data_IF_649041844111
#
_entry.id   IF_649041844111
#
_cell.length_a   1.000
_cell.length_b   1.000
_cell.length_c   1.000
_cell.angle_alpha   90.00
_cell.angle_beta   90.00
_cell.angle_gamma   90.00
#
_symmetry.space_group_name_H-M   'P 1'
#
loop_
_entity.id
_entity.type
_entity.pdbx_description
1 polymer ?
#
# COMPACT_ATOMS: atom_id res chain seq x y z
N UNK A 1 -10.76 -0.69 -10.64
CA UNK A 1 -9.51 -0.56 -11.49
C UNK A 1 -8.66 -1.41 -11.42
N UNK A 2 -8.07 -1.38 -12.15
CA UNK A 2 -6.70 -2.28 -12.16
C UNK A 2 -5.85 -2.23 -10.54
N UNK A 3 -5.40 -2.92 -10.34
CA UNK A 3 -3.92 -2.47 -9.23
C UNK A 3 -2.92 -1.83 -10.41
N UNK A 4 -2.07 -0.71 -9.43
CA UNK A 4 -1.25 -0.12 -10.22
C UNK A 4 0.21 -0.73 -10.08
N UNK A 5 1.13 -0.93 -10.93
CA UNK A 5 2.22 -1.47 -11.02
C UNK A 5 3.50 -0.39 -10.44
N UNK A 6 2.87 0.78 -11.02
CA UNK A 6 3.72 2.19 -10.31
C UNK A 6 3.31 2.84 -9.50
N UNK A 7 3.99 3.44 -8.44
CA UNK A 7 3.12 3.60 -7.55
C UNK A 7 4.20 4.89 -6.57
N UNK A 8 3.49 6.15 -6.72
CA UNK A 8 4.36 7.29 -6.15
C UNK A 8 4.01 7.40 -4.82
N UNK A 9 5.02 7.60 -3.81
CA UNK A 9 4.54 7.91 -2.57
C UNK A 9 5.43 8.50 -1.91
N UNK A 10 5.34 9.26 -0.76
CA UNK A 10 6.44 9.88 0.44
C UNK A 10 5.83 9.10 1.95
N UNK A 11 6.94 8.75 1.80
CA UNK A 11 7.18 8.60 3.24
C UNK A 11 8.57 9.33 3.97
N UNK A 12 7.67 10.09 5.22
CA UNK A 12 8.77 10.41 6.11
C UNK A 12 9.33 11.65 5.66
N UNK A 13 8.27 12.24 4.57
CA UNK A 13 9.46 13.74 3.60
C UNK A 13 9.61 13.12 2.65
N UNK A 14 10.18 12.16 2.60
CA UNK A 14 11.13 11.06 1.03
C UNK A 14 10.12 10.79 -0.09
N UNK A 15 10.59 11.29 -1.12
CA UNK A 15 9.62 10.63 -2.49
C UNK A 15 10.08 9.20 -2.86
N UNK A 16 8.99 8.19 -2.90
CA UNK A 16 9.41 7.20 -3.24
C UNK A 16 8.87 6.55 -4.33
N UNK A 17 9.07 5.72 -5.55
CA UNK A 17 8.57 5.44 -6.68
C UNK A 17 8.82 3.77 -6.28
N UNK A 18 7.61 3.22 -6.58
CA UNK A 18 7.82 1.43 -6.25
C UNK A 18 7.05 1.00 -7.66
N UNK A 19 7.67 -0.08 -7.96
CA UNK A 19 7.86 -0.36 -9.43
C UNK A 19 7.15 -2.30 -9.21
N UNK A 20 6.04 -2.98 -9.64
CA UNK A 20 6.41 -4.07 -9.34
C UNK A 20 5.48 -4.57 -11.16
N UNK A 21 6.46 -6.08 -11.33
CA UNK A 21 6.17 -6.40 -12.60
C UNK A 21 6.74 -5.50 -13.72
N UNK A 22 5.99 -5.23 -14.78
CA UNK A 22 6.27 -4.18 -15.88
C UNK A 22 6.81 -3.20 -15.33
N UNK A 23 6.38 -2.62 -14.29
CA UNK A 23 6.70 -1.52 -13.71
C UNK A 23 8.05 -0.93 -13.43
N UNK A 24 8.08 -2.38 -12.45
CA UNK A 24 9.84 -2.92 -12.25
C UNK A 24 10.50 -2.53 -13.96
N UNK A 25 10.62 -3.54 -14.37
CA UNK A 25 11.15 -2.88 -15.74
C UNK A 25 11.44 -1.46 -16.47
N UNK A 26 10.10 -0.76 -15.95
CA UNK A 26 9.78 0.83 -16.67
C UNK A 26 10.95 1.15 -15.38
N UNK A 27 10.98 1.37 -14.55
CA UNK A 27 11.71 2.38 -13.32
C UNK A 27 12.94 2.10 -13.53
N UNK A 28 13.57 0.31 -13.59
CA UNK A 28 14.65 0.54 -14.27
C UNK A 28 15.45 1.30 -15.60
N UNK A 29 14.35 1.58 -16.45
CA UNK A 29 14.54 2.05 -17.41
C UNK A 29 15.17 3.71 -17.25
N UNK A 30 13.83 4.28 -16.48
CA UNK A 30 13.76 5.41 -16.43
C UNK A 30 14.62 5.74 -15.27
N UNK A 31 15.36 5.15 -14.05
CA UNK A 31 16.32 5.38 -13.33
C UNK A 31 17.23 5.71 -13.77
N UNK A 32 17.71 5.91 -14.87
CA UNK A 32 19.22 6.44 -15.39
C UNK A 32 18.34 8.02 -16.13
N UNK A 33 17.36 8.20 -17.17
CA UNK A 33 16.97 9.23 -17.40
C UNK A 33 16.91 10.18 -16.26
N UNK A 34 16.08 10.09 -14.86
CA UNK A 34 15.29 11.26 -14.14
C UNK A 34 16.39 12.12 -13.70
N UNK A 35 16.83 13.46 -13.99
CA UNK A 35 17.43 13.98 -13.18
C UNK A 35 16.48 15.13 -12.30
N UNK A 36 15.43 15.60 -12.85
CA UNK A 36 14.50 16.86 -12.22
C UNK A 36 13.26 15.96 -11.89
N UNK A 37 13.09 16.56 -11.10
CA UNK A 37 11.08 16.84 -11.16
C UNK A 37 10.14 17.61 -11.06
N UNK A 38 9.20 17.87 -11.54
CA UNK A 38 8.40 19.15 -11.67
C UNK A 38 7.60 19.22 -10.50
N UNK A 39 7.06 19.74 -9.83
CA UNK A 39 5.98 20.01 -8.77
C UNK A 39 5.46 21.38 -8.89
N UNK A 40 4.02 21.19 -8.86
CA UNK A 40 3.18 22.79 -9.53
C UNK A 40 4.63 23.34 -10.52
N UNK A 41 4.66 24.74 -10.40
CA UNK A 41 5.58 25.01 -10.83
C UNK A 41 6.83 25.20 -10.62
N UNK A 42 7.45 24.47 -9.26
CA UNK A 42 8.44 24.27 -9.21
C UNK A 42 9.59 23.54 -9.58
N UNK A 43 10.79 23.14 -9.89
CA UNK A 43 11.59 22.33 -10.85
C UNK A 43 12.60 21.99 -9.76
N UNK A 44 12.32 20.63 -9.19
CA UNK A 44 13.44 19.80 -8.25
C UNK A 44 14.56 19.16 -9.02
N UNK A 45 16.06 19.47 -8.82
CA UNK A 45 16.65 18.78 -9.23
C UNK A 45 17.44 17.40 -8.35
N UNK A 46 17.22 16.73 -8.87
CA UNK A 46 17.59 15.73 -8.23
C UNK A 46 19.24 15.23 -8.01
N UNK A 47 19.69 15.45 -6.55
CA UNK A 47 20.86 15.52 -6.19
C UNK A 47 21.40 14.13 -6.62
N UNK A 48 20.52 13.16 -5.77
CA UNK A 48 20.99 11.66 -5.17
C UNK A 48 19.58 10.89 -5.45
N UNK A 49 20.13 9.67 -5.80
CA UNK A 49 18.83 8.84 -6.09
C UNK A 49 19.41 7.22 -5.65
N UNK A 50 18.23 6.53 -5.33
CA UNK A 50 19.01 4.69 -5.12
C UNK A 50 17.97 4.18 -5.56
N UNK A 51 18.23 2.60 -5.91
CA UNK A 51 17.45 2.29 -6.93
C UNK A 51 17.93 0.66 -5.82
N UNK A 52 16.56 0.22 -5.48
CA UNK A 52 16.68 -1.21 -4.82
C UNK A 52 15.58 -2.27 -5.62
N UNK A 53 16.50 -2.74 -5.92
CA UNK A 53 15.45 -4.12 -6.58
C UNK A 53 15.76 -5.58 -6.15
N UNK A 54 14.18 -6.29 -6.06
CA UNK A 54 14.38 -7.51 -5.47
C UNK A 54 13.42 -8.31 -6.30
N UNK A 55 13.56 -9.67 -6.00
CA UNK A 55 12.54 -10.72 -6.87
C UNK A 55 11.98 -11.71 -5.70
N UNK A 56 10.64 -11.62 -5.15
CA UNK A 56 10.22 -12.04 -4.02
C UNK A 56 8.99 -12.97 -4.45
N UNK A 57 8.79 -14.15 -3.81
CA UNK A 57 7.53 -14.92 -3.75
C UNK A 57 6.09 -14.03 -3.39
N UNK A 58 5.44 -13.98 -3.70
CA UNK A 58 4.27 -13.17 -2.80
C UNK A 58 2.86 -14.40 -2.77
N UNK A 59 2.81 -14.73 -1.79
CA UNK A 59 1.24 -16.00 -1.94
C UNK A 59 1.10 -15.80 0.30
N UNK A 60 0.56 -17.22 0.29
CA UNK A 60 0.23 -17.29 1.68
C UNK A 60 1.77 -18.00 1.72
N UNK A 61 2.03 -17.80 2.82
CA UNK A 61 2.63 -18.50 3.79
C UNK A 61 2.38 -19.78 5.01
N UNK A 62 3.29 -20.44 5.86
CA UNK A 62 3.01 -21.06 6.75
C UNK A 62 3.27 -19.96 8.01
N UNK A 63 3.75 -19.25 8.14
CA UNK A 63 4.07 -17.98 9.02
C UNK A 63 3.00 -16.70 8.59
N UNK A 64 2.91 -16.08 10.10
CA UNK A 64 2.37 -14.78 10.21
C UNK A 64 2.93 -13.83 10.14
N UNK A 65 3.17 -12.86 9.52
CA UNK A 65 4.22 -11.76 9.12
C UNK A 65 3.53 -10.49 9.42
N UNK A 66 3.65 -9.47 10.10
CA UNK A 66 3.27 -8.56 10.76
C UNK A 66 3.95 -7.45 9.76
N UNK A 67 2.23 -6.33 9.72
CA UNK A 67 3.07 -5.06 8.95
C UNK A 67 2.52 -3.79 9.15
N UNK A 68 3.01 -2.68 9.10
CA UNK A 68 2.48 -1.74 9.27
C UNK A 68 1.98 -0.72 8.25
N UNK A 69 1.22 -0.47 8.17
CA UNK A 69 0.51 1.26 7.19
C UNK A 69 1.17 2.41 7.70
N UNK A 70 2.27 2.60 6.22
CA UNK A 70 2.99 3.67 7.01
C UNK A 70 2.96 5.09 6.18
N UNK A 71 1.50 4.66 5.21
CA UNK A 71 -0.19 6.13 5.02
C UNK A 71 -1.37 5.24 4.88
N UNK A 72 -1.75 6.97 5.21
CA UNK A 72 -3.21 6.18 5.33
C UNK A 72 -3.73 5.57 4.32
N UNK A 73 -4.27 4.51 5.01
CA UNK A 73 -5.00 3.27 4.50
C UNK A 73 -6.37 3.60 4.07
N UNK A 74 -7.09 3.92 2.57
CA UNK A 74 -7.90 4.05 2.17
C UNK A 74 -9.11 2.81 1.73
N UNK A 75 -9.49 2.34 2.98
CA UNK A 75 -10.24 1.00 2.86
C UNK A 75 -11.13 0.87 2.21
N UNK A 76 -11.93 2.38 2.56
CA UNK A 76 -13.85 2.12 2.00
C UNK A 76 -14.03 2.54 0.63
N UNK A 77 -14.93 1.80 0.18
CA UNK A 77 -15.49 2.37 -1.17
C UNK A 77 -16.94 3.18 -0.48
N UNK A 78 -18.09 3.76 -1.62
CA UNK A 78 -18.83 4.21 -1.21
C UNK A 78 -20.20 3.52 -0.81
N UNK A 79 -20.26 2.42 -1.11
CA UNK A 79 -21.15 1.31 -0.12
C UNK A 79 -20.90 1.01 0.99
N UNK A 80 -19.48 0.85 1.23
CA UNK A 80 -18.94 -0.21 2.60
C UNK A 80 -18.75 1.23 3.52
N UNK A 81 -18.69 2.39 3.11
CA UNK A 81 -18.72 3.39 4.18
C UNK A 81 -19.83 3.66 4.43
N UNK A 82 -21.27 3.62 4.08
CA UNK A 82 -22.22 3.84 4.12
C UNK A 82 -22.59 2.93 4.79
N UNK A 83 -22.45 1.53 4.82
CA UNK A 83 -22.74 0.35 5.95
C UNK A 83 -21.42 0.65 6.90
N UNK A 84 -20.37 1.28 6.87
CA UNK A 84 -19.33 1.28 7.61
C UNK A 84 -20.03 2.20 9.15
N UNK A 85 -20.49 3.96 8.65
CA UNK A 85 -21.00 4.32 9.52
C UNK A 85 -22.13 3.78 10.63
N UNK A 86 -22.81 3.15 9.70
CA UNK A 86 -24.52 2.57 10.20
C UNK A 86 -24.06 1.56 11.21
N UNK A 87 -23.01 0.24 10.94
CA UNK A 87 -22.32 -0.76 12.25
C UNK A 87 -21.94 0.58 13.20
N UNK A 88 -23.11 -0.09 14.51
CA UNK A 88 -22.70 0.54 16.27
C UNK A 88 -21.68 0.01 16.87
N UNK A 89 -21.60 -1.60 16.31
CA UNK A 89 -20.85 -2.36 17.29
C UNK A 89 -19.05 -2.42 16.79
N UNK A 90 -18.58 -1.89 17.69
CA UNK A 90 -16.57 -1.73 17.53
C UNK A 90 -16.17 -3.11 16.74
N UNK A 91 -16.58 -4.57 16.97
CA UNK A 91 -16.16 -5.82 16.53
C UNK A 91 -16.51 -6.21 15.20
N UNK A 92 -18.21 -5.53 14.86
CA UNK A 92 -18.19 -5.99 13.55
C UNK A 92 -18.02 -4.64 12.73
N UNK A 93 -17.96 -3.86 13.10
CA UNK A 93 -16.37 -2.93 11.91
C UNK A 93 -15.18 -3.64 11.95
N UNK A 94 -14.65 -3.88 12.50
CA UNK A 94 -13.11 -4.63 12.94
C UNK A 94 -12.91 -6.15 11.80
N UNK A 95 -14.28 -6.63 11.99
CA UNK A 95 -14.64 -8.01 11.17
C UNK A 95 -14.75 -7.49 9.55
N UNK A 96 -15.34 -6.27 9.56
CA UNK A 96 -15.43 -5.48 8.07
C UNK A 96 -14.25 -5.36 7.53
N UNK A 97 -13.43 -4.35 8.56
CA UNK A 97 -12.00 -3.78 7.72
C UNK A 97 -11.54 -5.23 7.48
N UNK A 98 -10.89 -6.17 8.48
CA UNK A 98 -10.38 -7.07 8.12
C UNK A 98 -10.46 -8.18 6.48
N UNK A 99 -12.07 -8.40 6.27
CA UNK A 99 -12.74 -8.79 5.45
C UNK A 99 -12.41 -7.85 4.22
N UNK A 100 -12.35 -6.36 4.19
CA UNK A 100 -11.57 -5.41 2.74
C UNK A 100 -10.47 -6.16 3.32
N UNK A 101 -9.25 -5.73 3.67
CA UNK A 101 -8.17 -6.04 3.75
C UNK A 101 -8.20 -7.37 2.77
N UNK A 102 -8.68 -8.66 3.25
CA UNK A 102 -8.32 -9.87 2.59
C UNK A 102 -8.94 -9.38 1.29
N UNK A 103 -9.70 -8.88 0.94
CA UNK A 103 -10.37 -8.33 -0.61
C UNK A 103 -9.01 -7.67 -1.07
N UNK A 104 -8.52 -6.16 -0.43
CA UNK A 104 -7.30 -5.48 -1.10
C UNK A 104 -6.24 -6.75 -1.75
N UNK A 105 -6.09 -7.30 -0.77
CA UNK A 105 -4.48 -8.38 -1.24
C UNK A 105 -5.04 -9.59 -2.15
N UNK A 106 -6.01 -10.24 -2.45
CA UNK A 106 -6.86 -11.00 -3.71
C UNK A 106 -6.77 -10.14 -4.37
N UNK A 107 -6.92 -8.64 -4.73
CA UNK A 107 -7.04 -7.94 -6.17
C UNK A 107 -5.47 -7.67 -6.30
N UNK A 108 -4.52 -7.84 -5.22
CA UNK A 108 -3.14 -7.34 -5.70
C UNK A 108 -2.41 -8.81 -6.55
N UNK A 109 -3.19 -9.83 -5.44
CA UNK A 109 -2.41 -11.11 -6.07
C UNK A 109 -2.99 -11.42 -7.91
N UNK A 110 -4.39 -11.14 -7.83
CA UNK A 110 -5.15 -11.01 -8.99
C UNK A 110 -4.38 -10.28 -10.55
N UNK A 111 -4.08 -8.96 -9.84
CA UNK A 111 -3.11 -8.41 -10.62
C UNK A 111 -1.88 -8.80 -11.18
N UNK A 112 -0.96 -9.16 -10.09
CA UNK A 112 -0.13 -10.11 -10.22
C UNK A 112 0.12 -11.71 -10.96
N UNK A 113 -1.29 -11.74 -11.37
CA UNK A 113 -1.65 -13.30 -12.44
C UNK A 113 -1.26 -14.32 -11.13
N UNK A 114 -1.22 -14.18 -9.71
CA UNK A 114 -1.31 -14.96 -8.91
C UNK A 114 -2.45 -15.35 -8.47
N UNK A 115 -3.40 -16.77 -7.91
CA UNK A 115 -4.57 -17.23 -8.00
C UNK A 115 -4.08 -18.02 -6.62
N UNK A 116 -4.58 -17.35 -5.31
CA UNK A 116 -4.48 -17.88 -4.20
C UNK A 116 -5.02 -19.29 -3.56
N UNK A 117 -4.77 -20.36 -3.29
CA UNK A 117 -5.40 -21.48 -3.05
C UNK A 117 -5.64 -21.45 -0.94
N UNK A 118 -4.60 -21.05 -1.42
CA UNK A 118 -4.55 -20.97 0.57
C UNK A 118 -5.54 -20.45 1.45
N UNK A 119 -5.79 -20.25 2.21
CA UNK A 119 -6.60 -19.41 3.60
C UNK A 119 -6.03 -18.35 3.65
N UNK A 120 -6.39 -17.11 3.10
CA UNK A 120 -5.62 -15.93 3.52
C UNK A 120 -6.40 -15.71 5.10
N UNK A 121 -5.78 -15.41 6.00
CA UNK A 121 -5.79 -14.79 7.44
C UNK A 121 -5.45 -13.77 7.43
N UNK A 122 -6.48 -12.71 8.55
CA UNK A 122 -6.08 -11.07 8.43
C UNK A 122 -6.34 -11.02 10.23
N UNK A 123 -5.87 -10.40 10.86
CA UNK A 123 -6.11 -9.44 12.10
C UNK A 123 -5.39 -7.78 11.88
N UNK A 124 -6.31 -7.04 12.10
CA UNK A 124 -5.44 -5.87 12.38
C UNK A 124 -5.67 -4.87 13.46
N UNK A 125 -5.23 -3.96 13.84
CA UNK A 125 -5.27 -3.19 14.63
C UNK A 125 -4.79 -1.54 14.21
N UNK A 126 -6.21 -0.83 13.66
CA UNK A 126 -6.08 0.64 12.50
C UNK A 126 -7.28 1.33 13.72
N UNK A 127 -6.86 2.29 13.55
CA UNK A 127 -7.75 3.29 14.37
C UNK A 127 -8.45 4.63 12.85
N UNK A 128 -9.03 4.99 12.93
CA UNK A 128 -10.07 6.19 12.05
C UNK A 128 -9.19 6.81 11.99
N UNK A 129 -8.93 7.63 10.59
CA UNK A 129 -8.26 8.75 10.36
C UNK A 129 -8.75 9.80 9.55
N UNK A 130 -8.50 10.70 9.03
CA UNK A 130 -9.08 11.64 7.77
C UNK A 130 -7.79 11.93 6.99
N UNK A 131 -7.91 11.90 5.63
CA UNK A 131 -7.00 12.41 4.46
C UNK A 131 -8.10 13.28 3.56
N UNK A 132 -7.61 14.05 3.20
CA UNK A 132 -7.94 14.81 1.85
C UNK A 132 -7.47 13.86 0.12
N UNK A 133 -8.26 14.01 -0.09
CA UNK A 133 -8.97 13.14 -1.29
C UNK A 133 -9.28 13.78 -2.54
N UNK A 134 -8.57 14.76 -3.35
CA UNK A 134 -8.93 15.48 -4.09
C UNK A 134 -9.52 16.78 -3.05
N UNK A 135 -10.93 17.32 -3.53
CA UNK A 135 -11.50 18.14 -2.62
C UNK A 135 -12.23 17.36 -1.82
N UNK A 136 -12.68 16.46 -1.09
CA UNK A 136 -13.19 15.67 -0.52
C UNK A 136 -12.39 15.08 0.59
N UNK A 137 -12.91 15.15 2.26
CA UNK A 137 -12.50 14.60 2.80
C UNK A 137 -12.83 12.99 2.89
N UNK A 138 -11.96 12.22 3.16
CA UNK A 138 -12.15 10.81 3.41
C UNK A 138 -12.14 10.20 4.52
N UNK A 139 -12.45 9.31 4.69
CA UNK A 139 -12.41 8.60 5.83
C UNK A 139 -11.18 7.62 5.71
N UNK A 140 -9.95 7.35 6.62
CA UNK A 140 -9.27 6.31 6.18
C UNK A 140 -8.60 5.62 7.76
N UNK A 141 -7.46 4.67 7.26
CA UNK A 141 -7.26 4.00 8.56
C UNK A 141 -5.45 4.41 9.11
N UNK A 142 -5.40 4.04 10.24
CA UNK A 142 -3.41 4.44 10.42
C UNK A 142 -3.67 2.65 11.29
N UNK A 143 -2.78 2.58 10.93
CA UNK A 143 -1.99 1.14 12.54
C UNK A 143 -1.38 -0.10 11.85
N UNK A 144 -1.53 -1.33 12.28
CA UNK A 144 -0.82 -2.36 11.85
C UNK A 144 -1.81 -3.87 11.75
N UNK A 145 -1.63 -4.71 10.94
CA UNK A 145 -1.83 -5.93 10.41
C UNK A 145 -0.79 -6.67 10.52
N UNK A 146 -1.77 -8.22 10.64
CA UNK A 146 -1.11 -9.54 11.16
C UNK A 146 -1.42 -10.52 9.69
N UNK A 147 -0.94 -11.05 9.04
CA UNK A 147 -1.63 -12.04 8.07
C UNK A 147 -0.33 -13.35 7.77
N UNK A 148 -1.41 -14.26 7.27
CA UNK A 148 0.02 -15.59 6.90
C UNK A 148 0.03 -15.32 5.46
N UNK A 149 0.38 -13.57 4.62
CA UNK A 149 1.14 -13.47 3.39
C UNK A 149 1.86 -12.76 3.08
N UNK A 150 2.89 -13.16 2.52
CA UNK A 150 4.37 -13.23 2.14
C UNK A 150 3.65 -11.49 1.20
N UNK A 151 4.08 -10.25 1.12
CA UNK A 151 3.35 -8.90 0.53
C UNK A 151 4.91 -8.45 0.25
N UNK A 152 4.79 -7.42 -1.17
CA UNK A 152 6.37 -7.13 -1.67
C UNK A 152 6.50 -5.67 -0.96
N UNK A 153 7.52 -5.48 -0.10
CA UNK A 153 7.91 -4.15 0.64
C UNK A 153 7.32 -3.04 -0.22
N UNK A 154 6.81 -1.82 0.62
CA UNK A 154 6.14 -1.04 0.30
C UNK A 154 5.60 -0.62 -1.22
N UNK A 155 4.53 -1.78 -0.93
CA UNK A 155 3.38 -1.75 -2.00
C UNK A 155 2.06 -0.94 -1.28
N UNK A 156 1.51 -0.67 -2.26
CA UNK A 156 0.10 -0.29 -1.58
C UNK A 156 -1.05 -0.96 -1.55
N UNK A 157 -1.84 -0.87 -0.62
CA UNK A 157 -3.24 -1.92 -0.34
C UNK A 157 -4.57 -0.97 -0.18
N UNK A 158 -5.55 -1.05 -1.05
CA UNK A 158 -6.76 -0.66 -0.75
C UNK A 158 -7.20 0.59 -1.75
N UNK A 159 -7.43 1.53 -1.96
CA UNK A 159 -7.66 2.47 -2.89
C UNK A 159 -6.97 3.66 -3.01
N UNK A 160 -6.47 4.12 -4.45
CA UNK A 160 -5.24 5.18 -4.47
C UNK A 160 -3.93 4.77 -4.27
N UNK A 161 -3.76 3.37 -4.62
CA UNK A 161 -2.82 3.11 -4.33
C UNK A 161 -1.80 3.86 -5.18
N UNK A 162 -1.46 4.02 -6.04
CA UNK A 162 -1.15 4.71 -7.24
C UNK A 162 0.05 5.94 -6.33
N UNK A 163 -1.45 6.78 -5.75
CA UNK A 163 -0.98 7.91 -5.01
C UNK A 163 -0.52 7.75 -3.64
N UNK A 164 -0.32 6.66 -3.30
CA UNK A 164 0.67 6.49 -2.17
C UNK A 164 -0.11 6.18 -1.01
N UNK A 165 -1.32 5.82 -0.88
CA UNK A 165 -2.63 5.39 0.02
C UNK A 165 -1.93 3.97 0.17
N UNK A 166 -2.29 3.75 1.79
CA UNK A 166 -1.67 2.77 2.07
C UNK A 166 -0.57 1.52 1.97
N UNK A 167 0.19 2.38 1.36
CA UNK A 167 1.63 2.06 1.73
C UNK A 167 2.13 0.86 3.02
N UNK A 168 2.65 -0.38 2.60
CA UNK A 168 3.21 -1.14 3.95
C UNK A 168 4.77 -1.27 4.17
N UNK A 169 4.83 -1.28 5.24
CA UNK A 169 6.08 -1.67 5.56
C UNK A 169 5.90 -3.02 6.66
N UNK A 170 6.81 -3.90 6.89
CA UNK A 170 7.23 -5.24 7.77
C UNK A 170 7.74 -4.33 8.82
N UNK A 171 6.90 -4.89 9.84
CA UNK A 171 7.15 -4.23 11.34
C UNK A 171 8.43 -4.46 11.62
N UNK A 172 8.66 -3.60 12.14
CA UNK A 172 9.97 -3.56 12.54
C UNK A 172 11.87 -3.37 11.70
N UNK A 173 11.37 -4.18 10.53
CA UNK A 173 12.11 -3.58 9.08
C UNK A 173 12.41 -1.98 8.73
N UNK A 174 13.24 -1.20 8.87
CA UNK A 174 13.81 -0.03 8.40
C UNK A 174 13.73 -0.21 6.94
N UNK A 175 12.41 1.50 6.55
CA UNK A 175 12.23 1.28 5.25
C UNK A 175 13.31 1.76 4.50
N UNK A 176 14.65 2.66 5.33
CA UNK A 176 15.64 2.92 4.17
C UNK A 176 16.76 2.77 5.28
N UNK A 177 17.64 1.98 4.90
CA UNK A 177 18.60 1.15 5.42
C UNK A 177 20.14 2.36 4.46
N UNK A 178 20.50 2.92 5.78
CA UNK A 178 22.03 3.87 4.80
C UNK A 178 22.79 3.01 5.05
N UNK A 179 23.05 1.70 4.25
CA UNK A 179 24.11 1.04 3.97
C UNK A 179 25.11 1.83 2.88
#
# INVERSE_FOLDING_TARGET
MPYPFVQYKVIDGQPFIVGLEEGAELLRKLFMEIREFVIDDTTYRITEKFLGSDSRYVGVDDQLHSYRFLTNWMALNEENFKKYKDTRHSLERQDMLMKILTGNILSMFKALGHHEEGKIMALMEVRGDHSNFKENRMLTFKGDFTTNVLLPPLCGLGKAVSRGFGTIAEKGVPVVSYD
#
